data_IF_537463179961
#
_entry.id   IF_537463179961
#
_cell.length_a   1.000
_cell.length_b   1.000
_cell.length_c   1.000
_cell.angle_alpha   90.00
_cell.angle_beta   90.00
_cell.angle_gamma   90.00
#
_symmetry.space_group_name_H-M   'P 1'
#
loop_
_entity.id
_entity.type
_entity.pdbx_description
1 polymer ?
#
# COMPACT_ATOMS: atom_id res chain seq x y z
N UNK A 1 -36.43 26.62 36.14
CA UNK A 1 -35.73 28.05 35.87
C UNK A 1 -34.18 28.01 35.09
N UNK A 2 -34.19 27.68 33.74
CA UNK A 2 -32.88 27.08 33.41
C UNK A 2 -32.18 28.48 32.58
N UNK A 3 -30.63 28.67 33.13
CA UNK A 3 -29.78 29.71 32.79
C UNK A 3 -29.13 29.53 31.82
N UNK A 4 -29.75 30.30 30.71
CA UNK A 4 -28.70 30.42 29.30
C UNK A 4 -27.37 30.74 29.29
N UNK A 5 -26.43 30.30 28.98
CA UNK A 5 -24.84 31.23 29.16
C UNK A 5 -25.07 31.20 27.73
N UNK A 6 -24.83 32.34 27.01
CA UNK A 6 -24.44 32.78 25.97
C UNK A 6 -22.59 32.76 25.88
N UNK A 7 -22.32 32.14 25.03
CA UNK A 7 -20.41 32.35 24.60
C UNK A 7 -20.57 32.98 23.71
N UNK A 8 -19.91 34.42 23.71
CA UNK A 8 -19.43 35.49 22.90
C UNK A 8 -17.95 34.55 22.54
N UNK A 9 -18.19 34.53 21.08
CA UNK A 9 -16.92 34.11 20.15
C UNK A 9 -16.36 35.46 19.64
N UNK A 10 -15.38 36.15 20.12
CA UNK A 10 -14.53 37.46 19.17
C UNK A 10 -14.52 36.81 17.90
N UNK A 11 -14.90 37.73 17.50
CA UNK A 11 -14.95 38.01 15.84
C UNK A 11 -13.08 38.86 15.50
N UNK A 12 -12.42 37.72 14.84
CA UNK A 12 -10.90 37.96 14.62
C UNK A 12 -10.97 38.94 13.40
N UNK A 13 -10.42 40.06 13.27
CA UNK A 13 -10.07 40.68 12.10
C UNK A 13 -9.27 40.38 11.00
N UNK A 14 -9.39 40.20 9.80
CA UNK A 14 -8.56 39.76 8.34
C UNK A 14 -7.86 41.16 8.62
N UNK A 15 -6.43 41.12 8.97
CA UNK A 15 -5.03 41.53 8.17
C UNK A 15 -4.72 41.22 6.97
N UNK A 16 -4.85 42.04 5.79
CA UNK A 16 -5.00 41.76 4.46
C UNK A 16 -3.49 42.44 4.49
N UNK A 17 -2.70 41.48 4.56
CA UNK A 17 -1.39 41.76 4.36
C UNK A 17 -0.80 41.33 2.51
N UNK A 18 -0.50 42.14 1.82
CA UNK A 18 -0.42 42.26 0.51
C UNK A 18 1.02 42.42 0.31
N UNK A 19 1.67 40.84 0.22
CA UNK A 19 3.36 40.58 0.38
C UNK A 19 3.36 40.33 -1.86
N UNK A 20 3.86 41.41 -1.87
CA UNK A 20 4.32 41.42 -3.31
C UNK A 20 5.47 40.62 -3.26
N UNK A 21 5.85 39.33 -3.45
CA UNK A 21 6.75 38.46 -3.64
C UNK A 21 7.33 38.73 -5.36
N UNK A 22 8.56 39.49 -5.44
CA UNK A 22 9.08 39.61 -6.77
C UNK A 22 10.14 37.82 -6.68
N UNK A 23 9.14 37.77 -8.21
CA UNK A 23 10.28 36.35 -8.41
C UNK A 23 11.19 36.58 -9.47
N UNK A 24 12.76 36.63 -8.67
CA UNK A 24 13.43 36.30 -9.55
C UNK A 24 13.82 34.88 -10.11
N UNK A 25 13.39 35.01 -11.46
CA UNK A 25 13.29 33.94 -13.03
C UNK A 25 15.07 33.61 -12.63
N UNK A 26 15.98 32.53 -12.49
CA UNK A 26 16.98 32.58 -12.73
C UNK A 26 17.27 31.13 -13.40
N UNK A 27 17.23 31.98 -14.51
CA UNK A 27 17.12 30.63 -15.86
C UNK A 27 18.28 29.91 -15.65
N UNK A 28 18.49 28.90 -15.16
CA UNK A 28 19.86 27.95 -15.26
C UNK A 28 19.56 27.12 -16.17
N UNK A 29 20.17 27.56 -17.52
CA UNK A 29 20.63 26.28 -18.32
C UNK A 29 21.25 25.29 -18.50
N UNK A 30 20.76 24.28 -17.97
CA UNK A 30 21.72 23.09 -17.68
C UNK A 30 21.65 22.85 -18.84
N UNK A 31 23.19 22.79 -19.50
CA UNK A 31 23.73 22.02 -21.04
C UNK A 31 23.69 20.32 -20.13
N UNK A 32 22.59 19.94 -20.70
CA UNK A 32 22.34 18.26 -20.67
C UNK A 32 23.10 17.63 -21.66
N UNK A 33 24.69 17.10 -21.07
CA UNK A 33 25.45 16.29 -21.95
C UNK A 33 24.91 14.90 -22.81
N UNK A 34 24.96 15.94 -24.07
CA UNK A 34 24.15 14.12 -25.03
C UNK A 34 25.25 13.64 -24.60
N UNK A 35 24.90 12.28 -24.28
CA UNK A 35 26.23 11.08 -24.05
C UNK A 35 25.71 9.93 -25.37
N UNK A 36 27.07 9.93 -26.21
CA UNK A 36 26.48 9.40 -27.58
C UNK A 36 26.01 7.63 -27.36
N UNK A 37 24.53 8.08 -28.30
CA UNK A 37 24.32 6.53 -28.24
C UNK A 37 25.39 5.66 -28.91
N UNK A 38 25.64 4.96 -27.56
CA UNK A 38 26.54 3.77 -27.96
C UNK A 38 25.55 2.30 -28.60
N UNK A 39 25.58 2.62 -30.24
CA UNK A 39 25.06 1.10 -30.84
C UNK A 39 25.52 -0.11 -29.80
N UNK A 40 24.94 -0.55 -28.95
CA UNK A 40 24.98 -1.98 -28.55
C UNK A 40 24.54 -2.51 -29.77
N UNK A 41 25.71 -3.17 -30.61
CA UNK A 41 25.49 -4.52 -31.68
C UNK A 41 25.04 -5.57 -30.61
N UNK A 42 23.53 -6.08 -30.56
CA UNK A 42 23.05 -7.54 -29.90
C UNK A 42 23.35 -8.15 -30.89
N UNK A 43 24.75 -8.75 -30.25
CA UNK A 43 24.98 -10.25 -31.07
C UNK A 43 24.01 -10.99 -30.69
N UNK A 44 23.35 -11.49 -32.03
CA UNK A 44 22.35 -12.39 -31.82
C UNK A 44 22.95 -13.84 -32.02
N UNK A 45 23.45 -14.26 -30.74
CA UNK A 45 24.05 -15.31 -30.84
C UNK A 45 22.36 -16.48 -31.05
N UNK A 46 22.60 -17.00 -32.30
CA UNK A 46 21.68 -17.89 -32.14
C UNK A 46 22.17 -19.09 -31.92
N UNK A 47 21.23 -19.48 -30.54
CA UNK A 47 21.55 -20.37 -29.29
C UNK A 47 20.80 -21.51 -30.31
N UNK A 48 21.39 -22.80 -31.18
CA UNK A 48 21.11 -23.60 -32.01
C UNK A 48 19.93 -24.42 -30.60
N UNK A 49 18.90 -24.44 -31.38
CA UNK A 49 17.56 -25.56 -31.10
C UNK A 49 18.32 -26.79 -31.10
N UNK A 50 18.85 -26.77 -29.33
CA UNK A 50 19.34 -28.06 -28.72
C UNK A 50 18.21 -29.08 -28.60
N UNK A 51 17.52 -29.45 -29.35
CA UNK A 51 16.47 -30.34 -28.91
C UNK A 51 16.67 -31.67 -27.64
N UNK A 52 17.26 -31.37 -26.54
CA UNK A 52 17.10 -31.99 -25.46
C UNK A 52 15.96 -32.65 -25.27
N UNK A 53 16.31 -34.01 -25.59
CA UNK A 53 14.99 -35.18 -25.43
C UNK A 53 14.63 -34.86 -24.42
N UNK A 54 12.69 -35.03 -23.64
CA UNK A 54 11.85 -34.51 -22.81
C UNK A 54 12.27 -35.93 -22.32
N UNK A 55 12.70 -35.78 -20.68
CA UNK A 55 12.64 -37.02 -19.88
C UNK A 55 11.59 -37.34 -19.70
N UNK A 56 11.75 -39.12 -19.67
CA UNK A 56 10.31 -39.82 -19.93
C UNK A 56 9.10 -39.20 -18.24
N UNK A 57 7.82 -39.31 -18.83
CA UNK A 57 6.89 -38.58 -17.86
C UNK A 57 6.94 -39.75 -17.02
N UNK A 58 7.16 -40.01 -15.79
CA UNK A 58 7.11 -40.84 -14.66
C UNK A 58 5.81 -40.90 -14.54
N UNK A 59 4.68 -42.27 -14.66
CA UNK A 59 3.49 -41.88 -14.11
C UNK A 59 3.28 -42.13 -12.96
N UNK A 60 2.23 -41.57 -12.11
CA UNK A 60 1.60 -41.00 -10.93
C UNK A 60 1.84 -41.70 -9.88
N UNK A 61 2.84 -41.06 -9.02
CA UNK A 61 3.05 -41.29 -7.59
C UNK A 61 1.63 -40.84 -7.01
N UNK A 62 0.59 -41.20 -6.78
CA UNK A 62 -0.50 -41.24 -6.41
C UNK A 62 -0.30 -40.75 -5.02
N UNK A 63 -0.52 -39.29 -4.36
CA UNK A 63 -0.18 -38.94 -3.48
C UNK A 63 -1.29 -38.88 -2.30
N UNK A 64 -0.72 -40.32 -1.21
CA UNK A 64 -1.24 -40.89 -0.49
C UNK A 64 -1.16 -39.67 0.64
N UNK A 65 -3.20 -38.82 0.14
CA UNK A 65 -3.46 -37.62 1.23
C UNK A 65 -3.43 -37.99 2.17
N UNK A 66 -2.00 -38.04 3.28
CA UNK A 66 -1.43 -37.69 4.49
C UNK A 66 -2.61 -37.01 5.24
N UNK A 67 -3.60 -37.97 5.81
CA UNK A 67 -4.40 -37.15 6.85
C UNK A 67 -3.98 -35.94 7.73
N UNK A 68 -2.73 -34.59 7.51
CA UNK A 68 -2.95 -33.75 8.67
C UNK A 68 -3.90 -33.71 9.57
N UNK A 69 -2.88 -34.65 10.95
CA UNK A 69 -3.35 -34.84 12.40
C UNK A 69 -3.46 -33.01 12.50
N UNK A 70 -4.84 -32.26 12.60
CA UNK A 70 -4.56 -31.06 13.30
C UNK A 70 -4.41 -31.51 14.48
N UNK A 71 -3.25 -30.19 15.09
CA UNK A 71 -3.09 -30.41 16.20
C UNK A 71 -4.46 -30.07 17.40
N UNK A 72 -4.89 -30.62 18.25
CA UNK A 72 -5.86 -30.17 18.92
C UNK A 72 -5.63 -28.91 19.75
N UNK A 73 -6.26 -27.82 19.30
CA UNK A 73 -6.42 -26.11 20.00
C UNK A 73 -6.45 -25.04 18.94
N UNK A 74 -6.33 -26.26 17.05
CA UNK A 74 -6.40 -25.01 16.22
C UNK A 74 -7.92 -24.57 16.05
N UNK A 75 -8.40 -23.50 16.72
CA UNK A 75 -9.50 -22.86 16.11
C UNK A 75 -9.45 -22.68 14.64
N UNK A 76 -10.92 -23.47 14.05
CA UNK A 76 -10.80 -23.11 12.82
C UNK A 76 -11.20 -21.65 12.71
N UNK A 77 -10.76 -21.08 11.48
CA UNK A 77 -10.66 -19.21 11.57
C UNK A 77 -12.26 -18.87 11.23
N UNK A 78 -13.61 -20.00 11.44
CA UNK A 78 -14.67 -19.41 11.34
C UNK A 78 -15.60 -19.92 12.78
N UNK A 79 -14.85 -20.33 13.52
CA UNK A 79 -15.57 -20.75 14.88
C UNK A 79 -15.19 -19.60 15.94
N UNK A 80 -14.96 -18.65 15.75
CA UNK A 80 -14.43 -17.20 16.22
C UNK A 80 -15.86 -16.14 16.00
N UNK A 81 -16.41 -15.86 16.98
CA UNK A 81 -17.42 -15.05 17.53
C UNK A 81 -17.37 -13.54 16.43
N UNK A 82 -18.16 -13.34 15.71
CA UNK A 82 -18.14 -12.06 15.07
C UNK A 82 -17.59 -10.66 15.97
N UNK A 83 -17.81 -10.68 17.01
CA UNK A 83 -17.73 -9.41 17.88
C UNK A 83 -15.94 -9.21 18.46
N UNK A 84 -15.52 -10.76 18.59
CA UNK A 84 -14.36 -11.45 18.94
C UNK A 84 -13.14 -10.87 17.96
N UNK A 85 -13.82 -11.23 16.82
CA UNK A 85 -13.60 -10.95 15.47
C UNK A 85 -13.01 -9.75 15.22
N UNK A 86 -13.61 -8.74 15.22
CA UNK A 86 -13.71 -7.39 14.87
C UNK A 86 -12.70 -7.08 16.11
N UNK A 87 -13.03 -7.07 17.38
CA UNK A 87 -12.34 -6.77 18.79
C UNK A 87 -10.48 -7.24 18.17
N UNK A 88 -10.37 -7.80 17.87
CA UNK A 88 -8.63 -8.84 17.09
C UNK A 88 -8.51 -7.90 16.04
N UNK A 89 -8.85 -7.76 15.04
CA UNK A 89 -8.33 -7.11 13.90
C UNK A 89 -7.86 -5.08 14.50
N UNK A 90 -9.03 -4.86 15.68
CA UNK A 90 -8.61 -3.31 15.93
C UNK A 90 -7.31 -3.55 16.83
N UNK A 91 -7.20 -4.53 17.58
CA UNK A 91 -5.95 -4.88 18.45
C UNK A 91 -5.22 -4.78 17.82
N UNK A 92 -5.07 -5.51 16.71
CA UNK A 92 -3.54 -5.38 15.30
C UNK A 92 -3.03 -4.46 14.59
N UNK A 93 -4.60 -3.42 14.48
CA UNK A 93 -4.45 -2.35 13.69
C UNK A 93 -3.41 -1.28 14.86
N UNK A 94 -4.13 -1.24 15.91
CA UNK A 94 -3.82 -0.42 17.09
C UNK A 94 -1.68 -0.85 17.12
N UNK A 95 -1.62 -2.09 17.15
CA UNK A 95 -0.42 -2.11 17.75
C UNK A 95 0.58 -1.96 16.35
N UNK A 96 0.27 -2.40 14.99
CA UNK A 96 0.87 -1.87 14.16
C UNK A 96 0.71 -0.43 14.09
N UNK A 97 -0.20 0.43 14.11
CA UNK A 97 -0.43 1.97 14.53
C UNK A 97 0.92 2.03 15.26
N UNK A 98 1.03 1.79 16.81
CA UNK A 98 1.99 2.24 17.40
C UNK A 98 2.72 1.65 17.01
N UNK A 99 3.57 0.85 16.05
CA UNK A 99 4.97 0.82 15.74
C UNK A 99 5.40 1.60 14.66
N UNK A 100 4.43 1.74 13.39
CA UNK A 100 4.40 2.64 12.57
C UNK A 100 5.11 4.01 13.17
N UNK A 101 4.16 4.93 14.39
CA UNK A 101 4.15 5.63 15.29
C UNK A 101 6.01 5.94 15.97
N UNK A 102 6.13 4.95 16.01
CA UNK A 102 7.51 5.00 17.06
C UNK A 102 8.52 5.23 15.92
N UNK A 103 8.87 4.44 14.57
CA UNK A 103 9.72 4.70 13.92
C UNK A 103 9.82 5.93 13.21
N UNK A 104 11.29 5.85 13.45
CA UNK A 104 11.56 7.59 12.77
C UNK A 104 11.39 8.02 11.68
N UNK A 105 11.85 9.18 10.89
CA UNK A 105 10.68 9.84 9.87
C UNK A 105 12.30 9.99 8.98
N UNK A 106 12.38 9.10 7.81
CA UNK A 106 13.13 9.70 6.85
C UNK A 106 12.60 10.79 5.68
N UNK A 107 12.65 12.03 5.38
CA UNK A 107 11.86 12.74 4.69
C UNK A 107 11.76 12.36 3.62
N UNK A 108 12.97 12.20 3.36
CA UNK A 108 13.25 11.96 1.42
C UNK A 108 12.61 10.93 1.40
N UNK A 109 13.13 9.93 2.19
CA UNK A 109 12.56 8.98 1.41
C UNK A 109 11.33 8.73 1.56
N UNK A 110 10.26 9.11 2.70
CA UNK A 110 8.83 8.91 3.25
C UNK A 110 7.91 9.54 1.56
N UNK A 111 8.42 10.76 1.57
CA UNK A 111 7.99 11.71 -0.03
C UNK A 111 8.28 11.06 -1.03
N UNK A 112 8.98 10.32 -1.19
CA UNK A 112 9.72 9.59 -2.63
C UNK A 112 8.88 8.16 -2.54
N UNK A 113 8.68 7.50 -1.70
CA UNK A 113 7.44 6.21 -1.70
C UNK A 113 6.05 6.59 -1.19
N UNK A 114 5.76 7.96 -0.61
CA UNK A 114 4.18 8.28 -0.65
C UNK A 114 4.12 8.34 -1.98
N UNK A 115 4.80 9.48 -3.22
CA UNK A 115 4.41 9.41 -4.80
C UNK A 115 4.35 8.50 -5.34
N UNK A 116 5.48 7.61 -4.77
CA UNK A 116 5.23 6.59 -6.24
C UNK A 116 3.70 5.67 -5.44
N UNK A 117 3.42 5.23 -4.43
CA UNK A 117 2.12 5.04 -3.73
C UNK A 117 1.27 5.50 -4.75
N UNK A 118 1.22 7.20 -4.41
CA UNK A 118 -0.40 7.81 -4.68
C UNK A 118 -0.41 8.02 -6.60
N UNK A 119 0.47 7.85 -7.05
CA UNK A 119 0.72 7.38 -8.08
C UNK A 119 0.08 6.18 -8.97
N UNK A 120 0.13 4.92 -8.07
CA UNK A 120 -0.41 3.69 -8.40
C UNK A 120 -1.93 3.90 -7.81
N UNK A 121 -2.91 4.78 -7.11
CA UNK A 121 -3.80 5.06 -7.09
C UNK A 121 -4.22 6.47 -7.72
N UNK A 122 -3.52 6.82 -8.60
CA UNK A 122 -3.99 7.39 -9.62
C UNK A 122 -5.29 7.16 -10.36
N UNK A 123 -6.26 8.07 -10.82
CA UNK A 123 -7.58 7.63 -11.27
C UNK A 123 -7.46 6.93 -12.71
N UNK A 124 -6.63 7.55 -13.39
CA UNK A 124 -6.03 6.77 -14.53
C UNK A 124 -5.20 5.35 -14.79
N UNK A 125 -4.44 5.17 -13.51
CA UNK A 125 -3.67 4.19 -13.29
C UNK A 125 -4.78 2.94 -13.08
N UNK A 126 -5.27 3.20 -12.29
CA UNK A 126 -6.50 2.09 -11.50
C UNK A 126 -7.47 1.72 -13.22
N UNK A 127 -7.96 2.74 -13.40
CA UNK A 127 -8.52 3.01 -14.92
C UNK A 127 -7.65 1.60 -15.90
N UNK A 128 -6.59 2.03 -16.50
CA UNK A 128 -5.93 1.37 -16.63
C UNK A 128 -5.77 -0.44 -16.45
N UNK A 129 -5.98 -1.00 -15.16
CA UNK A 129 -6.20 -1.74 -14.62
C UNK A 129 -7.54 -2.32 -14.52
N UNK A 130 -8.18 -2.01 -14.55
CA UNK A 130 -9.70 -2.23 -14.22
C UNK A 130 -10.10 -2.15 -12.99
N UNK A 131 -9.66 -1.58 -12.20
CA UNK A 131 -10.02 -1.12 -11.09
C UNK A 131 -10.38 0.40 -10.56
N UNK A 132 -11.44 0.11 -9.78
CA UNK A 132 -12.15 1.90 -9.36
C UNK A 132 -11.14 2.19 -8.46
N UNK A 133 -11.42 4.25 -8.39
CA UNK A 133 -10.17 4.66 -7.25
C UNK A 133 -11.40 4.25 -5.76
N UNK A 134 -10.45 4.43 -4.69
CA UNK A 134 -11.03 4.03 -3.33
C UNK A 134 -12.26 5.42 -2.89
N UNK A 135 -13.08 5.53 -2.09
CA UNK A 135 -13.79 6.51 -1.67
C UNK A 135 -12.77 7.62 -1.23
N UNK A 136 -11.81 7.00 -0.12
CA UNK A 136 -11.23 7.95 0.73
C UNK A 136 -9.55 7.19 0.52
N UNK A 137 -8.78 8.01 0.35
CA UNK A 137 -7.10 7.44 0.43
C UNK A 137 -6.26 8.34 1.18
N UNK A 138 -5.65 7.56 2.31
CA UNK A 138 -4.49 8.09 3.05
C UNK A 138 -3.12 7.46 3.04
N UNK A 139 -2.09 8.19 2.36
CA UNK A 139 -0.73 7.36 2.47
C UNK A 139 0.30 8.00 3.41
N UNK A 140 0.76 7.16 4.40
CA UNK A 140 2.01 8.13 5.14
C UNK A 140 2.97 7.29 5.20
N UNK A 141 4.52 7.64 5.15
CA UNK A 141 5.73 6.46 4.96
C UNK A 141 6.47 7.40 5.89
N UNK A 142 6.85 6.23 6.42
CA UNK A 142 8.19 6.51 7.30
C UNK A 142 9.80 6.46 7.01
N UNK A 143 10.49 5.99 7.62
CA UNK A 143 12.00 5.75 7.38
C UNK A 143 12.00 4.22 6.39
N UNK A 144 11.64 2.98 6.54
CA UNK A 144 11.11 1.95 5.86
C UNK A 144 9.61 1.17 6.19
N UNK A 145 8.71 1.84 6.47
CA UNK A 145 7.42 1.03 6.83
C UNK A 145 6.24 2.58 5.93
N UNK A 146 5.31 2.30 5.12
CA UNK A 146 4.47 2.73 4.52
C UNK A 146 3.05 2.17 5.29
N UNK A 147 2.19 3.05 5.88
CA UNK A 147 0.28 2.86 5.77
C UNK A 147 -0.35 3.18 5.04
N UNK A 148 -1.16 2.86 4.63
CA UNK A 148 -2.08 3.08 3.58
C UNK A 148 -3.24 2.73 4.29
N UNK A 149 -4.43 3.55 4.28
CA UNK A 149 -5.66 3.41 4.62
C UNK A 149 -7.08 3.59 3.34
N UNK A 150 -7.51 2.96 2.56
CA UNK A 150 -8.40 3.22 1.77
C UNK A 150 -9.58 3.33 2.18
N UNK A 151 -10.69 3.09 1.78
CA UNK A 151 -12.23 3.06 1.57
C UNK A 151 -12.90 2.33 0.12
N UNK A 152 -12.97 1.64 0.00
CA UNK A 152 -13.96 1.25 -1.49
C UNK A 152 -15.81 0.66 -0.74
N UNK A 153 -16.07 0.95 -1.84
CA UNK A 153 -17.70 0.45 -1.51
C UNK A 153 -17.86 -1.27 -1.33
N UNK A 154 -17.31 -1.53 -2.42
CA UNK A 154 -17.47 -3.03 -2.46
C UNK A 154 -16.06 -3.52 -2.02
N UNK A 155 -16.09 -4.95 -1.24
CA UNK A 155 -15.42 -5.73 -1.25
C UNK A 155 -14.65 -6.32 -1.58
N UNK A 156 -15.26 -6.56 -2.72
CA UNK A 156 -14.25 -7.80 -3.71
C UNK A 156 -13.31 -6.32 -4.87
N UNK A 157 -13.82 -5.13 -4.68
CA UNK A 157 -12.56 -4.17 -5.21
C UNK A 157 -11.37 -3.73 -4.25
N UNK A 158 -11.83 -3.95 -2.95
CA UNK A 158 -10.91 -3.58 -1.98
C UNK A 158 -9.95 -4.71 -2.26
N UNK A 159 -10.61 -6.19 -2.08
CA UNK A 159 -9.46 -7.26 -2.37
C UNK A 159 -8.48 -7.29 -3.75
N UNK A 160 -9.13 -6.88 -4.93
CA UNK A 160 -8.46 -6.72 -5.74
C UNK A 160 -7.29 -5.71 -5.65
N UNK A 161 -7.52 -4.35 -5.54
CA UNK A 161 -7.02 -3.16 -5.83
C UNK A 161 -5.41 -3.55 -4.35
N UNK A 162 -5.81 -4.29 -3.86
CA UNK A 162 -5.28 -4.56 -2.67
C UNK A 162 -4.06 -5.84 -2.99
N UNK A 163 -4.19 -6.44 -3.63
CA UNK A 163 -3.49 -7.75 -4.64
C UNK A 163 -2.83 -6.97 -5.46
N UNK A 164 -3.35 -6.16 -6.21
CA UNK A 164 -2.39 -5.46 -7.22
C UNK A 164 -1.63 -4.71 -6.76
N UNK A 165 -1.86 -4.02 -5.68
CA UNK A 165 -1.22 -2.79 -4.51
C UNK A 165 0.14 -3.45 -4.08
N UNK A 166 0.00 -5.00 -3.70
CA UNK A 166 0.78 -5.95 -3.10
C UNK A 166 1.73 -6.33 -4.08
N UNK A 167 1.62 -6.96 -5.09
CA UNK A 167 2.86 -7.01 -6.50
C UNK A 167 3.17 -5.88 -6.81
N UNK A 168 2.98 -4.79 -6.48
CA UNK A 168 3.61 -3.59 -7.20
C UNK A 168 4.66 -3.09 -6.28
N UNK A 169 4.58 -2.83 -4.97
CA UNK A 169 5.00 -2.84 -4.05
C UNK A 169 6.54 -3.44 -3.06
N UNK A 170 5.77 -5.40 -3.86
CA UNK A 170 6.66 -6.52 -3.62
C UNK A 170 8.11 -6.51 -3.53
N UNK A 171 8.70 -5.68 -4.58
CA UNK A 171 10.11 -5.42 -4.89
C UNK A 171 11.07 -4.54 -3.81
N UNK A 172 9.76 -3.34 -3.66
CA UNK A 172 10.65 -2.86 -2.94
C UNK A 172 10.44 -3.12 -1.01
N UNK A 173 9.09 -3.30 -0.77
CA UNK A 173 8.68 -3.67 0.63
C UNK A 173 8.13 -4.73 0.37
N UNK A 174 8.85 -6.10 0.92
CA UNK A 174 8.53 -7.56 0.45
C UNK A 174 7.46 -7.64 1.74
N UNK A 175 7.42 -7.46 3.49
CA UNK A 175 7.14 -7.22 4.08
C UNK A 175 5.75 -6.33 4.10
N UNK A 176 4.17 -7.23 4.46
CA UNK A 176 3.18 -6.58 4.13
C UNK A 176 2.34 -7.03 5.36
N UNK A 177 1.41 -6.23 5.72
CA UNK A 177 0.31 -6.70 6.91
C UNK A 177 -0.94 -5.77 6.04
N UNK A 178 -2.38 -6.39 5.80
CA UNK A 178 -3.60 -6.05 5.51
C UNK A 178 -4.58 -6.13 6.50
N UNK A 179 -5.13 -5.77 6.84
CA UNK A 179 -6.51 -5.66 7.91
C UNK A 179 -7.84 -4.80 7.52
N UNK A 180 -8.47 -5.41 6.24
CA UNK A 180 -10.05 -5.54 6.05
C UNK A 180 -10.80 -5.07 6.95
N UNK A 181 -11.55 -3.98 7.22
CA UNK A 181 -12.36 -3.78 8.63
C UNK A 181 -13.62 -2.87 7.69
N UNK A 182 -15.08 -4.42 7.85
CA UNK A 182 -16.42 -3.40 6.95
C UNK A 182 -16.62 -2.38 8.08
N UNK A 183 -17.76 -1.21 7.41
CA UNK A 183 -17.82 -0.30 8.19
C UNK A 183 -19.49 -0.24 7.94
N UNK A 184 -19.82 0.55 9.07
CA UNK A 184 -21.41 0.05 9.73
C UNK A 184 -22.58 0.41 8.45
N UNK A 185 -21.99 1.37 7.29
CA UNK A 185 -22.67 1.38 5.85
C UNK A 185 -22.27 0.47 4.72
N UNK A 186 -22.15 -0.90 5.17
CA UNK A 186 -21.32 -1.31 4.43
C UNK A 186 -20.07 -1.79 3.32
N UNK A 187 -19.57 -0.45 3.52
CA UNK A 187 -18.54 -0.21 2.81
C UNK A 187 -17.15 -0.78 3.76
N UNK A 188 -16.22 -0.92 3.22
CA UNK A 188 -14.84 -1.97 3.09
C UNK A 188 -13.75 -1.04 3.60
N UNK A 189 -13.01 -0.59 4.61
CA UNK A 189 -12.04 0.27 4.72
C UNK A 189 -10.47 -0.92 5.20
N UNK A 190 -9.92 -0.77 4.57
CA UNK A 190 -8.59 -1.64 4.03
C UNK A 190 -6.95 -0.49 4.96
N UNK A 191 -7.07 -0.99 5.96
CA UNK A 191 -5.73 -0.59 6.68
C UNK A 191 -4.76 -1.38 6.25
N UNK A 192 -3.47 -0.75 5.86
CA UNK A 192 -2.76 -1.72 5.25
C UNK A 192 -0.95 -1.32 5.73
N UNK A 193 -0.07 -2.10 6.02
CA UNK A 193 1.64 -1.72 6.40
C UNK A 193 2.22 -1.90 5.12
N UNK A 194 3.12 -1.95 4.52
CA UNK A 194 4.01 -2.54 3.91
C UNK A 194 5.51 -1.68 4.50
N UNK A 195 6.52 -2.77 4.27
CA UNK A 195 8.03 -2.33 5.02
C UNK A 195 8.88 -2.88 3.83
N UNK A 196 10.27 -2.30 4.14
CA UNK A 196 11.43 -3.04 3.88
C UNK A 196 12.01 -3.74 3.98
N UNK A 197 12.11 -3.73 5.70
CA UNK A 197 12.37 -4.18 6.44
C UNK A 197 11.11 -5.62 7.46
N UNK A 198 11.94 -6.87 8.07
CA UNK A 198 10.83 -7.50 8.61
C UNK A 198 10.65 -7.38 9.85
N UNK A 199 10.95 -6.08 10.76
CA UNK A 199 11.58 -5.68 11.71
C UNK A 199 10.04 -4.70 11.99
N UNK A 200 9.41 -4.11 11.61
CA UNK A 200 8.54 -3.11 11.48
C UNK A 200 7.04 -3.84 11.27
N UNK A 201 6.36 -4.91 11.30
CA UNK A 201 5.64 -5.39 11.46
C UNK A 201 5.13 -6.48 12.15
#
# INVERSE_FOLDING_TARGET
MAARTSILVPSLALLCGAATATAVLVWHTSRVPVMPAQAATVERDDHALSSAAAPPVQPDTAMASVPAARAPGETRRGDLDPVEARARVEANIATLDTRFAAETLDTAWAMREERALGAFFAADALAKQGLPPPDSLQIACRSATCRISARFADPVEAEMTTQRLAMHVAAAMPYGAVMPRALDDGSIRVDAWYSSTRIAL
#
